data_IF_756535487709
#
_entry.id   IF_756535487709
#
_cell.length_a   1.000
_cell.length_b   1.000
_cell.length_c   1.000
_cell.angle_alpha   90.00
_cell.angle_beta   90.00
_cell.angle_gamma   90.00
#
_symmetry.space_group_name_H-M   'P 1'
#
loop_
_entity.id
_entity.type
_entity.pdbx_description
1 polymer ?
#
# COMPACT_ATOMS: atom_id res chain seq x y z
N UNK A 1 -13.67 -5.86 27.18
CA UNK A 1 -14.53 -5.37 26.05
C UNK A 1 -12.79 -4.78 25.65
N UNK A 2 -12.07 -5.10 24.98
CA UNK A 2 -11.06 -4.68 24.36
C UNK A 2 -11.14 -3.16 23.67
N UNK A 3 -10.76 -2.20 24.32
CA UNK A 3 -10.39 -1.61 23.33
C UNK A 3 -9.40 -0.73 22.57
N UNK A 4 -10.18 -1.25 21.22
CA UNK A 4 -9.50 -1.36 19.96
C UNK A 4 -8.71 0.18 20.09
N UNK A 5 -7.42 0.12 20.14
CA UNK A 5 -6.73 1.29 19.67
C UNK A 5 -6.94 1.87 18.15
N UNK A 6 -6.74 2.80 17.66
CA UNK A 6 -7.42 3.10 15.98
C UNK A 6 -6.52 2.81 15.79
N UNK A 7 -6.41 1.24 14.42
CA UNK A 7 -5.86 0.37 13.94
C UNK A 7 -5.19 1.15 12.86
N UNK A 8 -3.81 1.60 12.37
CA UNK A 8 -3.73 2.33 11.03
C UNK A 8 -2.28 1.38 10.99
N UNK A 9 -2.78 1.02 9.44
CA UNK A 9 -1.94 -0.23 8.59
C UNK A 9 -1.04 0.54 8.05
N UNK A 10 0.04 0.53 7.80
CA UNK A 10 0.81 0.84 6.52
C UNK A 10 1.60 -0.04 5.77
N UNK A 11 1.05 -0.59 4.53
CA UNK A 11 1.59 -0.90 3.39
C UNK A 11 2.61 -0.18 2.88
N UNK A 12 4.03 -1.25 2.54
CA UNK A 12 5.04 -1.26 1.91
C UNK A 12 5.34 -1.63 0.28
N UNK A 13 5.22 -1.13 -0.75
CA UNK A 13 5.10 -1.66 -2.10
C UNK A 13 3.54 -1.70 -2.54
N UNK A 14 3.47 -0.81 -3.73
CA UNK A 14 2.08 -0.26 -4.47
C UNK A 14 1.91 -1.40 -5.77
N UNK A 15 2.14 -2.45 -5.60
CA UNK A 15 2.10 -3.45 -6.91
C UNK A 15 0.29 -4.06 -6.66
N UNK A 16 0.51 -5.28 -7.38
CA UNK A 16 -0.94 -5.91 -7.49
C UNK A 16 -1.25 -5.95 -5.99
N UNK A 17 -0.63 -7.04 -5.35
CA UNK A 17 -0.97 -7.65 -4.00
C UNK A 17 -1.22 -6.34 -2.77
N UNK A 18 -0.27 -5.11 -3.07
CA UNK A 18 -0.12 -4.38 -2.25
C UNK A 18 -1.40 -3.34 -2.24
N UNK A 19 -1.68 -3.25 -3.50
CA UNK A 19 -3.34 -2.57 -3.69
C UNK A 19 -3.53 -2.70 -3.47
N UNK A 20 -4.10 -4.20 -3.82
CA UNK A 20 -5.43 -5.30 -3.14
C UNK A 20 -5.51 -4.96 -1.58
N UNK A 21 -4.25 -5.58 -0.75
CA UNK A 21 -4.49 -5.23 0.20
C UNK A 21 -5.08 -3.86 1.46
N UNK A 22 -4.60 -2.79 0.21
CA UNK A 22 -5.08 -1.31 0.87
C UNK A 22 -6.39 -1.35 0.74
N UNK A 23 -7.07 -1.85 -0.62
CA UNK A 23 -8.46 -1.41 -0.77
C UNK A 23 -9.25 -2.64 0.55
N UNK A 24 -8.53 -4.02 0.59
CA UNK A 24 -9.44 -4.30 1.36
C UNK A 24 -10.02 -3.89 3.15
N UNK A 25 -8.29 -3.42 3.18
CA UNK A 25 -8.43 -2.45 3.96
C UNK A 25 -8.99 -1.66 4.54
N UNK A 26 -9.34 -0.78 3.67
CA UNK A 26 -9.92 0.48 3.97
C UNK A 26 -11.23 0.19 3.64
N UNK A 27 -12.08 -1.01 2.98
CA UNK A 27 -13.26 -1.46 2.80
C UNK A 27 -13.51 -1.73 3.89
N UNK A 28 -12.89 -2.33 4.99
CA UNK A 28 -13.13 -2.37 6.75
C UNK A 28 -13.34 -1.56 7.30
N UNK A 29 -13.30 -0.43 6.82
CA UNK A 29 -13.20 0.87 7.79
C UNK A 29 -12.32 0.99 8.72
N UNK A 30 -11.06 0.38 8.52
CA UNK A 30 -9.61 0.50 8.92
C UNK A 30 -8.69 1.42 8.14
N UNK A 31 -7.88 2.72 9.47
CA UNK A 31 -7.05 3.85 8.61
C UNK A 31 -6.23 2.80 7.94
N UNK A 32 -5.13 3.03 6.42
CA UNK A 32 -4.31 2.25 6.03
C UNK A 32 -3.64 3.65 5.27
N UNK A 33 -2.67 3.38 4.63
CA UNK A 33 -1.20 4.28 4.61
C UNK A 33 -0.70 2.95 3.04
N UNK A 34 -0.61 3.42 2.07
CA UNK A 34 0.07 2.70 0.86
C UNK A 34 1.07 3.63 0.22
N UNK A 35 2.68 2.71 0.42
CA UNK A 35 3.56 3.61 0.04
C UNK A 35 3.89 2.70 -1.39
N UNK A 36 4.15 3.41 -2.52
CA UNK A 36 5.38 2.89 -3.20
C UNK A 36 6.45 3.43 -3.25
N UNK A 37 7.58 2.39 -3.55
CA UNK A 37 8.65 2.71 -3.17
C UNK A 37 9.74 3.45 -4.76
N UNK A 38 9.06 2.98 -5.65
CA UNK A 38 9.16 3.78 -7.25
C UNK A 38 10.01 4.76 -7.52
N UNK A 39 11.16 5.06 -7.42
CA UNK A 39 11.86 6.35 -7.26
C UNK A 39 11.27 7.28 -8.63
N UNK A 40 11.31 8.79 -8.26
CA UNK A 40 10.98 9.43 -9.07
C UNK A 40 12.04 9.71 -10.56
N UNK A 41 13.24 9.11 -10.48
CA UNK A 41 14.01 8.71 -11.33
C UNK A 41 14.24 7.29 -11.48
N UNK A 42 13.98 6.59 -12.54
CA UNK A 42 13.73 5.46 -13.06
C UNK A 42 15.50 5.40 -13.17
N UNK A 43 15.40 3.80 -12.98
CA UNK A 43 17.25 3.50 -13.59
C UNK A 43 16.87 1.99 -14.36
N UNK A 44 17.57 1.72 -14.77
CA UNK A 44 17.40 0.54 -16.22
C UNK A 44 16.72 -0.84 -15.62
N UNK A 45 16.38 -1.03 -14.27
CA UNK A 45 15.96 -1.79 -13.75
C UNK A 45 13.71 -1.76 -13.66
N UNK A 46 13.60 -0.05 -13.79
CA UNK A 46 12.24 0.08 -14.04
C UNK A 46 12.12 0.13 -15.83
N UNK A 47 11.43 -1.14 -16.02
CA UNK A 47 11.17 -1.46 -17.19
C UNK A 47 9.18 -0.91 -18.03
N UNK A 48 8.47 -0.89 -16.86
CA UNK A 48 7.20 -0.62 -17.07
C UNK A 48 6.71 0.19 -16.09
N UNK A 49 5.59 1.22 -16.67
CA UNK A 49 5.20 2.53 -15.91
C UNK A 49 3.96 2.33 -15.13
N UNK A 50 3.24 1.38 -15.47
CA UNK A 50 2.60 1.19 -14.05
C UNK A 50 2.93 0.06 -12.99
N UNK A 51 2.15 -0.07 -11.71
CA UNK A 51 1.66 -0.48 -10.53
C UNK A 51 2.68 -2.05 -10.38
N UNK A 52 3.85 -2.14 -10.77
CA UNK A 52 4.48 -3.56 -11.11
C UNK A 52 5.51 -4.06 -9.78
#
# INVERSE_FOLDING_TARGET
MREKAPTHVTIIGGGLAGSEAAWQIAQADIDVALYEMRPIKTTEAHRTDLLA
#
